data_IF_198928298234
#
_entry.id   IF_198928298234
#
_cell.length_a   1.000
_cell.length_b   1.000
_cell.length_c   1.000
_cell.angle_alpha   90.00
_cell.angle_beta   90.00
_cell.angle_gamma   90.00
#
_symmetry.space_group_name_H-M   'P 1'
#
loop_
_entity.id
_entity.type
_entity.pdbx_description
1 polymer ?
#
# COMPACT_ATOMS: atom_id res chain seq x y z
N UNK A 1 -25.72 11.00 2.14
CA UNK A 1 -24.85 12.14 1.20
C UNK A 1 -24.99 13.43 1.44
N UNK A 2 -23.71 14.19 2.52
CA UNK A 2 -23.76 15.26 2.83
C UNK A 2 -23.15 16.15 1.87
N UNK A 3 -22.92 17.63 1.87
CA UNK A 3 -22.32 18.53 1.05
C UNK A 3 -20.90 18.29 0.55
N UNK A 4 -19.92 17.90 1.45
CA UNK A 4 -18.51 17.18 1.17
C UNK A 4 -17.98 15.95 0.05
N UNK A 5 -18.85 15.37 0.50
CA UNK A 5 -19.01 13.71 -0.65
C UNK A 5 -20.07 14.06 -1.85
N UNK A 6 -20.93 15.29 -1.81
CA UNK A 6 -21.26 15.84 -2.91
C UNK A 6 -20.22 16.77 -3.96
N UNK A 7 -19.47 17.18 -3.58
CA UNK A 7 -18.72 18.39 -4.06
C UNK A 7 -17.18 17.32 -4.67
N UNK A 8 -17.00 16.50 -3.81
CA UNK A 8 -16.10 15.08 -3.74
C UNK A 8 -16.50 14.49 -5.45
N UNK A 9 -17.85 13.85 -5.25
CA UNK A 9 -18.37 13.39 -5.95
C UNK A 9 -18.28 13.71 -7.27
N UNK A 10 -19.06 15.71 -7.15
CA UNK A 10 -18.89 15.89 -8.73
C UNK A 10 -17.28 15.95 -9.20
N UNK A 11 -16.20 16.31 -8.20
CA UNK A 11 -15.21 16.58 -8.83
C UNK A 11 -14.76 15.03 -9.91
N UNK A 12 -15.25 14.25 -8.99
CA UNK A 12 -14.62 12.88 -9.83
C UNK A 12 -15.49 12.61 -11.14
N UNK A 13 -16.27 12.99 -10.84
CA UNK A 13 -17.79 12.95 -12.37
C UNK A 13 -16.79 13.85 -13.19
N UNK A 14 -16.55 14.92 -12.98
CA UNK A 14 -15.57 15.53 -14.25
C UNK A 14 -14.39 15.36 -14.49
N UNK A 15 -13.49 14.63 -13.63
CA UNK A 15 -12.38 13.94 -13.49
C UNK A 15 -12.19 12.59 -13.33
N UNK A 16 -12.43 11.72 -13.66
CA UNK A 16 -12.36 10.28 -13.51
C UNK A 16 -10.94 10.24 -13.16
N UNK A 17 -10.40 9.56 -11.84
CA UNK A 17 -9.47 9.54 -11.72
C UNK A 17 -9.26 7.80 -10.32
N UNK A 18 -8.25 6.80 -10.41
CA UNK A 18 -7.16 7.01 -11.35
C UNK A 18 -7.27 6.93 -12.52
N UNK A 19 -6.29 6.99 -13.50
CA UNK A 19 -5.90 6.86 -15.16
C UNK A 19 -6.26 5.33 -15.22
N UNK A 20 -6.19 5.23 -16.47
CA UNK A 20 -6.81 3.77 -17.09
C UNK A 20 -5.46 2.84 -17.13
N UNK A 21 -4.13 3.11 -16.27
CA UNK A 21 -2.76 2.58 -16.12
C UNK A 21 -3.11 1.24 -15.06
N UNK A 22 -2.89 0.25 -14.99
CA UNK A 22 -3.22 -0.31 -13.73
C UNK A 22 -2.27 -0.19 -12.80
N UNK A 23 -2.21 -0.10 -11.39
CA UNK A 23 -1.55 0.40 -10.43
C UNK A 23 -1.47 -1.08 -9.72
N UNK A 24 -0.34 -1.73 -10.04
CA UNK A 24 -0.56 -3.35 -8.96
C UNK A 24 0.31 -2.48 -7.88
N UNK A 25 -0.56 -2.42 -6.87
CA UNK A 25 -0.34 -1.88 -5.44
C UNK A 25 0.96 -2.58 -4.66
N UNK A 26 1.69 -2.99 -3.59
CA UNK A 26 2.24 -3.45 -3.02
C UNK A 26 1.21 -4.17 -1.96
N UNK A 27 0.49 -3.42 -1.67
CA UNK A 27 -0.85 -4.68 -1.10
C UNK A 27 -1.84 -4.93 -2.05
N UNK A 28 -1.74 -5.32 -3.30
CA UNK A 28 -2.61 -6.36 -3.96
C UNK A 28 -2.37 -7.96 -3.72
N UNK A 29 -1.62 -7.86 -2.58
CA UNK A 29 -1.15 -9.34 -2.57
C UNK A 29 -2.59 -10.30 -1.32
N UNK A 30 -3.52 -10.40 -1.35
CA UNK A 30 -4.41 -11.02 -0.28
C UNK A 30 -3.95 -11.81 0.61
N UNK A 31 -2.70 -12.89 -0.09
CA UNK A 31 -2.39 -13.46 0.84
C UNK A 31 -0.81 -13.28 2.00
N UNK A 32 -0.45 -11.99 1.06
CA UNK A 32 0.68 -11.57 1.91
C UNK A 32 -0.03 -10.71 3.06
N UNK A 33 -0.84 -9.76 2.91
CA UNK A 33 -1.76 -8.76 3.64
C UNK A 33 -2.06 -9.46 5.24
N UNK A 34 -2.86 -10.66 4.79
CA UNK A 34 -3.64 -11.82 5.31
C UNK A 34 -2.78 -12.72 6.04
N UNK A 35 -0.85 -12.63 5.61
CA UNK A 35 0.02 -13.38 6.30
C UNK A 35 0.45 -12.60 7.84
N UNK A 36 -0.03 -11.21 8.43
CA UNK A 36 0.40 -10.48 9.24
C UNK A 36 -0.40 -10.65 10.45
N UNK A 37 -1.56 -11.21 10.22
CA UNK A 37 -2.55 -11.61 11.18
C UNK A 37 -2.30 -12.88 11.75
N UNK A 38 -2.24 -13.23 13.15
CA UNK A 38 -2.47 -14.81 13.79
C UNK A 38 -3.23 -15.37 13.40
N UNK A 39 -3.67 -16.09 12.72
CA UNK A 39 -4.92 -16.67 11.93
C UNK A 39 -5.18 -18.36 11.34
N UNK A 40 -5.53 -18.91 11.22
CA UNK A 40 -6.17 -20.43 10.65
C UNK A 40 -6.23 -19.82 9.24
N UNK A 41 -5.95 -21.13 7.97
CA UNK A 41 -6.40 -21.02 7.06
C UNK A 41 -8.39 -20.34 6.74
N UNK A 42 -8.07 -19.70 5.44
CA UNK A 42 -9.55 -19.24 5.10
C UNK A 42 -10.21 -20.76 4.99
N UNK A 43 -11.73 -21.26 5.26
CA UNK A 43 -12.53 -22.28 5.01
C UNK A 43 -12.97 -21.60 3.94
N UNK A 44 -13.30 -20.61 3.21
CA UNK A 44 -14.04 -19.79 2.40
C UNK A 44 -13.56 -19.21 1.14
N UNK A 45 -13.72 -19.20 0.29
CA UNK A 45 -13.79 -18.34 -0.79
C UNK A 45 -13.69 -16.68 -0.21
N UNK A 46 -11.73 -16.25 -0.69
CA UNK A 46 -11.76 -14.78 -0.20
C UNK A 46 -12.61 -13.50 -0.53
N UNK A 47 -12.73 -12.93 0.12
CA UNK A 47 -13.51 -12.10 0.02
C UNK A 47 -13.19 -10.12 0.13
N UNK A 48 -12.72 -9.94 -1.13
CA UNK A 48 -11.93 -8.39 -1.56
C UNK A 48 -12.83 -7.30 -1.69
N UNK A 49 -12.12 -6.12 -0.64
CA UNK A 49 -13.27 -4.81 -1.16
C UNK A 49 -12.22 -3.86 -1.32
N UNK A 50 -12.12 -3.29 -2.74
CA UNK A 50 -11.46 -1.70 -2.75
C UNK A 50 -12.43 -0.58 -2.59
N UNK A 51 -12.52 0.05 -1.43
CA UNK A 51 -13.39 0.92 -0.65
C UNK A 51 -13.03 2.24 -1.28
N UNK A 52 -13.63 3.04 -2.62
CA UNK A 52 -13.42 3.99 -3.07
C UNK A 52 -12.27 4.13 -4.38
N UNK A 53 -12.74 2.50 -5.25
CA UNK A 53 -12.11 2.32 -6.33
C UNK A 53 -11.79 2.93 -7.11
N UNK A 54 -12.34 4.02 -7.51
CA UNK A 54 -12.39 4.97 -8.65
C UNK A 54 -12.97 4.14 -9.91
N UNK A 55 -11.47 4.57 -11.12
CA UNK A 55 -11.90 4.15 -12.44
C UNK A 55 -11.06 2.49 -12.52
N UNK A 56 -10.98 1.76 -11.16
CA UNK A 56 -10.71 0.21 -11.18
C UNK A 56 -9.09 0.31 -11.11
N UNK A 57 -7.93 1.01 -11.36
CA UNK A 57 -6.57 1.20 -11.36
C UNK A 57 -6.15 0.14 -10.71
N UNK A 58 -5.95 -0.08 -9.39
CA UNK A 58 -5.99 -1.46 -8.60
C UNK A 58 -6.67 -2.52 -8.29
N UNK A 59 -7.99 -2.08 -8.69
CA UNK A 59 -9.30 -3.38 -8.28
C UNK A 59 -9.31 -4.27 -9.24
N UNK A 60 -8.58 -4.20 -10.67
CA UNK A 60 -8.97 -4.44 -11.79
C UNK A 60 -7.41 -5.40 -11.62
N UNK A 61 -6.24 -5.24 -11.35
CA UNK A 61 -5.34 -6.23 -11.36
C UNK A 61 -5.30 -7.31 -10.16
N UNK A 62 -5.75 -6.70 -9.18
CA UNK A 62 -6.62 -7.66 -7.75
C UNK A 62 -7.31 -8.71 -8.21
N UNK A 63 -8.36 -8.06 -8.90
CA UNK A 63 -9.39 -9.22 -9.60
C UNK A 63 -8.30 -10.14 -10.64
N UNK A 64 -7.90 -9.78 -11.32
CA UNK A 64 -7.20 -10.67 -12.68
C UNK A 64 -6.03 -11.30 -11.24
N UNK A 65 -5.52 -10.96 -10.78
CA UNK A 65 -4.68 -11.98 -9.44
C UNK A 65 -5.16 -13.21 -8.53
N UNK A 66 -6.98 -12.86 -8.65
CA UNK A 66 -7.50 -13.39 -7.46
C UNK A 66 -8.62 -13.88 -8.57
N UNK A 67 -8.57 -14.95 -9.46
CA UNK A 67 -9.81 -14.85 -10.15
C UNK A 67 -11.38 -15.88 -9.20
N UNK A 68 -10.92 -16.66 -8.27
CA UNK A 68 -11.22 -17.66 -7.26
C UNK A 68 -12.11 -16.50 -6.59
N UNK A 69 -11.74 -15.50 -6.26
CA UNK A 69 -12.32 -14.64 -4.81
C UNK A 69 -13.26 -13.80 -5.74
N UNK A 70 -14.20 -13.68 -4.37
CA UNK A 70 -15.41 -12.39 -4.54
C UNK A 70 -14.33 -10.87 -4.48
N UNK A 71 -14.40 -10.36 -5.48
CA UNK A 71 -13.85 -8.91 -5.20
C UNK A 71 -14.63 -7.84 -5.73
N UNK A 72 -14.79 -6.95 -4.73
CA UNK A 72 -16.09 -5.76 -5.05
C UNK A 72 -15.23 -4.60 -4.48
N UNK A 73 -15.38 -3.61 -5.82
CA UNK A 73 -14.88 -2.13 -5.62
C UNK A 73 -16.19 -1.44 -5.45
N UNK A 74 -16.21 -0.08 -4.72
CA UNK A 74 -17.48 0.81 -4.22
C UNK A 74 -16.78 1.59 -4.52
N UNK A 75 -17.46 2.61 -5.00
CA UNK A 75 -17.02 4.46 -5.16
C UNK A 75 -18.73 5.13 -5.50
N UNK A 76 -18.58 6.73 -5.05
CA UNK A 76 -19.62 7.43 -4.84
C UNK A 76 -19.79 8.10 -6.51
N UNK A 77 -19.07 8.21 -7.28
CA UNK A 77 -18.50 8.24 -8.77
C UNK A 77 -19.19 7.17 -9.93
N UNK A 78 -20.33 7.72 -10.35
CA UNK A 78 -20.71 6.65 -11.37
C UNK A 78 -19.94 6.30 -12.97
N UNK A 79 -19.69 7.43 -12.92
CA UNK A 79 -18.41 8.25 -13.89
C UNK A 79 -17.28 7.55 -13.87
N UNK A 80 -16.71 6.97 -12.57
CA UNK A 80 -15.64 6.55 -12.32
C UNK A 80 -15.89 4.95 -12.39
N UNK A 81 -17.16 4.22 -11.86
CA UNK A 81 -17.45 2.80 -11.98
C UNK A 81 -17.78 3.18 -13.39
N UNK A 82 -18.36 3.37 -14.47
CA UNK A 82 -18.45 2.92 -15.84
C UNK A 82 -17.45 3.16 -16.39
N UNK A 83 -16.15 3.78 -16.26
CA UNK A 83 -15.19 3.12 -16.37
C UNK A 83 -14.28 2.10 -15.92
N UNK A 84 -14.07 1.93 -14.94
CA UNK A 84 -13.99 1.03 -14.33
C UNK A 84 -14.37 -0.69 -14.79
N UNK A 85 -15.96 -0.62 -15.10
CA UNK A 85 -16.44 -1.38 -15.64
C UNK A 85 -16.19 -1.65 -17.12
N UNK A 86 -15.79 -0.69 -17.97
CA UNK A 86 -15.27 -0.64 -19.00
C UNK A 86 -13.70 -1.67 -19.48
N UNK A 87 -12.83 -1.42 -18.30
CA UNK A 87 -11.99 -1.30 -18.20
C UNK A 87 -11.90 -3.08 -17.76
N UNK A 88 -12.80 -3.19 -16.87
CA UNK A 88 -12.71 -5.10 -16.57
C UNK A 88 -13.25 -5.68 -17.25
N UNK A 89 -14.17 -5.10 -18.43
CA UNK A 89 -14.42 -5.92 -19.63
C UNK A 89 -13.18 -5.81 -20.53
N UNK A 90 -12.57 -5.05 -20.90
CA UNK A 90 -11.42 -5.07 -21.44
C UNK A 90 -10.26 -6.01 -21.11
N UNK A 91 -10.06 -6.22 -19.70
CA UNK A 91 -9.04 -7.23 -19.25
C UNK A 91 -9.71 -8.62 -18.88
N UNK A 92 -10.99 -8.58 -19.12
CA UNK A 92 -11.42 -10.00 -19.33
C UNK A 92 -11.61 -10.50 -17.52
N UNK A 93 -11.27 -9.28 -16.48
CA UNK A 93 -12.17 -9.18 -14.98
C UNK A 93 -13.49 -8.71 -14.90
N UNK A 94 -14.54 -9.26 -15.63
CA UNK A 94 -15.79 -8.96 -15.37
C UNK A 94 -16.49 -9.64 -14.80
N UNK A 95 -16.13 -10.44 -14.23
CA UNK A 95 -16.28 -11.05 -12.28
C UNK A 95 -16.37 -10.26 -11.26
N UNK A 96 -15.87 -9.07 -11.13
CA UNK A 96 -15.52 -8.42 -10.41
C UNK A 96 -17.39 -7.70 -10.22
N UNK A 97 -17.86 -7.15 -8.82
CA UNK A 97 -18.63 -6.12 -8.06
C UNK A 97 -18.51 -5.10 -8.40
N UNK A 98 -19.04 -4.26 -8.98
CA UNK A 98 -18.75 -2.31 -8.67
C UNK A 98 -20.28 -2.27 -8.13
N UNK A 99 -20.18 -1.51 -6.99
CA UNK A 99 -21.61 -0.78 -6.24
C UNK A 99 -21.05 0.71 -6.03
N UNK A 100 -22.43 1.50 -6.33
CA UNK A 100 -22.40 2.89 -5.91
C UNK A 100 -22.46 3.15 -4.16
N UNK A 101 -21.50 3.64 -3.63
CA UNK A 101 -22.07 3.79 -2.39
C UNK A 101 -21.48 5.11 -1.68
N UNK A 102 -21.60 5.61 -0.93
CA UNK A 102 -20.99 6.17 -0.05
C UNK A 102 -20.29 6.25 1.25
N UNK A 103 -19.31 6.05 1.69
CA UNK A 103 -18.64 5.34 2.39
C UNK A 103 -19.07 6.10 4.07
N UNK A 104 -19.67 7.57 3.66
CA UNK A 104 -19.49 8.05 4.71
C UNK A 104 -20.77 7.89 5.58
N UNK A 105 -22.01 7.67 4.21
CA UNK A 105 -23.62 7.25 4.70
C UNK A 105 -23.47 5.57 4.72
N UNK A 106 -23.66 5.27 6.10
CA UNK A 106 -23.48 3.55 6.11
C UNK A 106 -24.36 2.57 5.62
N UNK A 107 -25.78 3.66 5.69
CA UNK A 107 -26.87 2.84 4.74
C UNK A 107 -26.66 2.67 3.58
N UNK A 108 -25.76 3.24 2.80
CA UNK A 108 -25.61 2.69 1.41
C UNK A 108 -24.72 1.65 1.29
N UNK A 109 -23.84 1.13 2.54
CA UNK A 109 -23.21 0.11 2.58
C UNK A 109 -23.83 -1.42 3.12
N UNK A 110 -25.20 -1.49 3.15
CA UNK A 110 -26.22 -2.39 2.85
C UNK A 110 -26.03 -3.78 2.74
N UNK A 111 -26.57 -3.52 1.29
CA UNK A 111 -25.79 -4.51 -0.03
C UNK A 111 -24.69 -5.41 0.39
N UNK A 112 -23.89 -4.53 0.83
CA UNK A 112 -22.55 -5.25 1.15
C UNK A 112 -22.64 -5.99 2.27
N UNK A 113 -22.95 -6.14 3.31
CA UNK A 113 -23.45 -6.43 4.56
C UNK A 113 -23.96 -7.45 4.46
N UNK A 114 -25.22 -7.03 3.60
CA UNK A 114 -25.86 -8.55 3.01
C UNK A 114 -25.36 -9.40 1.85
N UNK A 115 -24.75 -9.27 1.21
CA UNK A 115 -23.84 -9.84 0.48
C UNK A 115 -22.72 -10.85 0.74
N UNK A 116 -22.01 -9.96 1.91
CA UNK A 116 -20.78 -10.84 2.58
C UNK A 116 -20.98 -11.32 3.86
N UNK A 117 -21.68 -12.31 4.23
CA UNK A 117 -21.40 -13.13 5.65
C UNK A 117 -20.24 -13.28 5.72
N UNK A 118 -20.09 -13.25 7.00
CA UNK A 118 -18.67 -12.70 7.41
C UNK A 118 -17.21 -11.97 7.29
N UNK A 119 -17.79 -10.79 6.37
CA UNK A 119 -17.12 -10.46 5.84
C UNK A 119 -16.03 -10.41 4.79
N UNK A 120 -15.17 -9.02 4.76
CA UNK A 120 -13.91 -8.89 4.03
C UNK A 120 -12.75 -9.07 4.87
N UNK A 121 -11.98 -10.41 4.04
CA UNK A 121 -10.82 -10.36 4.27
C UNK A 121 -9.83 -9.31 4.05
N UNK A 122 -9.75 -8.79 3.19
CA UNK A 122 -9.24 -7.68 3.30
C UNK A 122 -9.63 -6.32 2.42
N UNK A 123 -9.90 -5.09 3.14
CA UNK A 123 -10.45 -4.04 2.57
C UNK A 123 -9.11 -3.31 2.22
N UNK A 124 -9.22 -2.36 1.12
CA UNK A 124 -8.52 -1.62 0.62
C UNK A 124 -8.67 -0.09 0.72
N UNK A 125 -8.32 0.55 1.76
CA UNK A 125 -9.12 2.18 1.89
C UNK A 125 -7.34 3.49 1.27
N UNK A 126 -7.54 3.30 -0.04
CA UNK A 126 -6.28 3.79 -0.65
C UNK A 126 -6.72 5.38 -1.45
N UNK A 127 -6.17 6.54 -1.02
CA UNK A 127 -6.47 7.76 -1.90
C UNK A 127 -7.86 8.08 -1.42
N UNK A 128 -8.53 7.83 -0.47
CA UNK A 128 -9.88 8.28 -0.15
C UNK A 128 -10.31 8.64 1.19
N UNK A 129 -9.82 8.66 2.33
CA UNK A 129 -10.13 8.50 4.03
C UNK A 129 -9.59 10.27 3.62
N UNK A 130 -8.75 11.22 3.34
CA UNK A 130 -8.38 12.55 3.19
C UNK A 130 -9.37 13.56 2.80
N UNK A 131 -10.27 12.50 1.84
CA UNK A 131 -11.59 13.78 0.84
C UNK A 131 -12.40 13.32 1.61
N UNK A 132 -12.78 12.80 2.60
CA UNK A 132 -14.26 12.49 3.51
C UNK A 132 -14.25 13.35 4.33
N UNK A 133 -15.45 13.85 4.88
CA UNK A 133 -16.38 14.30 5.79
C UNK A 133 -15.84 14.23 6.66
N UNK A 134 -16.19 12.80 7.36
CA UNK A 134 -16.38 12.07 8.68
C UNK A 134 -15.45 11.01 8.72
N UNK A 135 -14.01 10.98 8.42
CA UNK A 135 -13.36 9.75 8.58
C UNK A 135 -13.15 8.98 9.56
N UNK A 136 -13.65 9.13 10.95
CA UNK A 136 -14.04 8.16 12.16
C UNK A 136 -15.32 7.09 11.84
N UNK A 137 -16.31 8.32 10.81
CA UNK A 137 -17.11 6.95 10.18
C UNK A 137 -17.26 6.45 9.60
N UNK A 138 -16.45 6.89 8.20
CA UNK A 138 -16.16 5.86 7.68
C UNK A 138 -15.00 4.56 7.79
N UNK A 139 -14.41 4.82 9.26
CA UNK A 139 -13.53 3.51 9.36
C UNK A 139 -14.56 2.72 10.24
N UNK A 140 -15.08 3.14 11.20
CA UNK A 140 -16.21 2.62 11.34
C UNK A 140 -17.75 1.80 10.83
N UNK A 141 -17.59 2.17 9.86
CA UNK A 141 -18.49 1.92 8.56
C UNK A 141 -17.62 0.59 7.90
N UNK A 142 -16.73 0.56 7.97
CA UNK A 142 -15.44 -0.11 6.80
C UNK A 142 -15.12 -1.45 8.15
N UNK A 143 -14.80 -1.14 9.63
CA UNK A 143 -14.73 -2.03 10.60
C UNK A 143 -16.29 -2.66 10.52
N UNK A 144 -16.75 -2.72 10.40
CA UNK A 144 -18.16 -3.63 10.51
C UNK A 144 -18.13 -4.75 8.99
N UNK A 145 -17.92 -4.16 7.94
CA UNK A 145 -17.73 -4.90 7.07
C UNK A 145 -16.19 -6.11 6.91
N UNK A 146 -15.53 -5.63 7.91
CA UNK A 146 -14.12 -6.42 7.77
C UNK A 146 -14.50 -7.72 8.53
N UNK A 147 -14.21 -8.76 7.86
CA UNK A 147 -14.23 -10.13 8.84
C UNK A 147 -13.08 -10.12 10.50
N UNK A 148 -13.59 -10.83 11.00
CA UNK A 148 -12.97 -10.95 12.24
C UNK A 148 -11.73 -11.15 12.42
N UNK A 149 -11.02 -11.70 10.89
CA UNK A 149 -9.17 -11.96 10.78
C UNK A 149 -9.15 -11.25 9.58
N UNK A 150 -9.94 -10.33 9.17
CA UNK A 150 -9.97 -9.35 8.06
C UNK A 150 -8.57 -7.91 8.33
N UNK A 151 -7.97 -7.74 7.45
CA UNK A 151 -6.85 -6.81 7.53
C UNK A 151 -7.47 -5.18 6.38
N UNK A 152 -7.28 -4.20 7.37
CA UNK A 152 -7.74 -3.04 6.58
C UNK A 152 -6.76 -2.41 6.00
N UNK A 153 -6.22 -2.24 4.60
CA UNK A 153 -4.87 -1.52 4.37
C UNK A 153 -5.45 -0.19 4.07
N UNK A 154 -4.68 1.01 4.88
CA UNK A 154 -4.82 2.29 4.65
C UNK A 154 -4.17 3.21 3.92
N UNK A 155 -3.74 4.14 3.34
CA UNK A 155 -3.43 4.84 2.64
C UNK A 155 -3.92 6.61 2.88
N UNK A 156 -2.87 7.27 3.49
CA UNK A 156 -3.33 8.83 3.12
C UNK A 156 -2.32 9.43 2.82
N UNK A 157 -2.59 10.59 2.50
CA UNK A 157 -1.27 11.76 2.38
C UNK A 157 -0.72 12.24 3.49
N UNK A 158 0.50 12.01 3.81
CA UNK A 158 1.57 12.68 5.06
C UNK A 158 1.81 13.98 5.03
N UNK A 159 1.52 14.55 5.80
CA UNK A 159 1.34 15.99 5.85
C UNK A 159 2.69 16.86 5.93
N UNK A 160 3.81 16.28 6.62
CA UNK A 160 4.94 16.63 6.27
C UNK A 160 5.41 16.31 4.96
N UNK A 161 5.95 15.12 3.99
CA UNK A 161 6.14 15.05 2.76
C UNK A 161 5.17 15.22 1.69
N UNK A 162 3.67 15.59 2.04
CA UNK A 162 2.80 16.34 0.99
C UNK A 162 2.96 18.22 1.30
N UNK A 163 4.09 18.73 2.64
CA UNK A 163 3.50 20.18 2.23
C UNK A 163 3.85 20.90 1.17
N UNK A 164 4.92 20.57 0.16
CA UNK A 164 5.27 21.02 -0.78
C UNK A 164 3.98 21.48 -1.95
N UNK A 165 2.93 20.44 -1.46
CA UNK A 165 1.85 20.46 -3.00
C UNK A 165 1.16 20.66 -2.19
N UNK A 166 0.54 20.88 -0.53
CA UNK A 166 -0.18 21.30 -0.08
C UNK A 166 -0.01 23.04 0.10
N UNK A 167 1.19 23.58 0.08
CA UNK A 167 1.41 24.97 0.21
C UNK A 167 1.17 25.28 -1.25
N UNK A 168 1.29 24.70 -2.58
CA UNK A 168 1.34 24.96 -3.78
C UNK A 168 0.04 25.47 -4.13
N UNK A 169 -0.96 23.87 -3.35
CA UNK A 169 -2.33 24.03 -3.75
C UNK A 169 -2.73 25.32 -2.82
N UNK A 170 -2.42 25.52 -2.03
CA UNK A 170 -3.28 26.89 -1.01
C UNK A 170 -2.61 27.71 -1.78
N UNK A 171 -1.62 27.78 -2.25
CA UNK A 171 -1.07 29.55 -3.23
C UNK A 171 -2.04 29.64 -4.25
N UNK A 172 -2.19 28.74 -5.03
CA UNK A 172 -3.38 28.80 -6.63
C UNK A 172 -5.22 29.23 -5.68
N UNK A 173 -5.41 28.69 -4.45
CA UNK A 173 -7.00 28.71 -3.91
C UNK A 173 -6.36 30.26 -3.51
N UNK A 174 -5.40 30.88 -2.87
CA UNK A 174 -5.28 32.12 -2.15
C UNK A 174 -5.29 33.35 -3.29
N UNK A 175 -4.66 32.75 -4.67
CA UNK A 175 -4.09 33.99 -5.82
C UNK A 175 -5.78 33.54 -6.60
N UNK A 176 -6.65 33.14 -6.45
CA UNK A 176 -7.85 32.91 -7.56
C UNK A 176 -8.91 32.40 -6.61
N UNK A 177 -9.43 33.11 -5.05
CA UNK A 177 -10.70 32.61 -4.79
C UNK A 177 -12.15 32.55 -4.77
N UNK A 178 -12.31 33.02 -5.82
CA UNK A 178 -13.56 33.39 -6.99
C UNK A 178 -13.21 31.95 -8.01
N UNK A 179 -12.36 31.93 -8.83
CA UNK A 179 -11.89 31.36 -9.93
C UNK A 179 -12.59 29.89 -10.07
N UNK A 180 -13.04 29.21 -10.67
CA UNK A 180 -13.32 28.03 -11.39
C UNK A 180 -12.33 26.80 -11.54
N UNK A 181 -12.21 25.26 -11.37
CA UNK A 181 -11.32 24.79 -11.65
C UNK A 181 -10.61 24.82 -13.14
N UNK A 182 -10.86 25.31 -13.88
CA UNK A 182 -10.49 25.40 -15.21
C UNK A 182 -9.65 26.39 -15.36
N UNK A 183 -9.78 27.74 -14.59
CA UNK A 183 -9.06 28.95 -14.47
C UNK A 183 -8.02 28.42 -13.66
N UNK A 184 -7.91 28.01 -12.23
CA UNK A 184 -7.01 27.66 -11.17
C UNK A 184 -5.97 26.76 -12.03
N UNK A 185 -6.36 26.11 -13.20
CA UNK A 185 -5.58 24.90 -13.47
C UNK A 185 -4.43 25.45 -14.42
N UNK A 186 -5.37 26.40 -15.21
CA UNK A 186 -4.18 27.27 -15.97
C UNK A 186 -3.05 28.28 -15.77
N UNK A 187 -3.54 28.76 -14.48
CA UNK A 187 -2.55 29.84 -13.56
C UNK A 187 -1.38 28.92 -13.05
N UNK A 188 -2.69 27.25 -12.27
CA UNK A 188 -1.13 26.43 -11.54
C UNK A 188 -0.12 26.30 -12.73
N UNK A 189 -0.65 25.86 -13.66
CA UNK A 189 0.59 25.18 -14.55
C UNK A 189 1.67 26.31 -14.89
N UNK A 190 0.46 27.49 -15.26
CA UNK A 190 1.59 28.55 -15.73
C UNK A 190 2.50 28.89 -14.86
N UNK A 191 2.16 29.04 -13.31
CA UNK A 191 3.06 29.21 -12.71
C UNK A 191 4.03 27.93 -12.34
N UNK A 192 3.71 26.75 -12.52
CA UNK A 192 4.93 25.81 -12.32
C UNK A 192 5.87 25.74 -13.39
N UNK A 193 5.63 26.19 -14.66
CA UNK A 193 5.99 26.35 -15.52
C UNK A 193 7.19 27.78 -15.49
N UNK A 194 6.69 28.66 -15.33
CA UNK A 194 8.26 29.86 -14.47
C UNK A 194 8.36 29.73 -13.10
N UNK A 195 8.08 28.82 -12.23
CA UNK A 195 8.59 28.52 -10.86
C UNK A 195 10.50 28.01 -11.48
N UNK A 196 11.45 29.30 -10.58
CA UNK A 196 12.77 28.41 -10.31
C UNK A 196 13.13 27.86 -9.03
N UNK A 197 13.32 26.61 -9.78
CA UNK A 197 13.52 25.23 -8.34
C UNK A 197 14.62 25.41 -7.68
N UNK A 198 14.73 26.66 -7.10
CA UNK A 198 15.83 27.07 -6.18
C UNK A 198 15.91 26.43 -4.64
N UNK A 199 16.67 26.16 -3.71
CA UNK A 199 17.44 25.32 -2.92
C UNK A 199 16.24 24.90 -2.01
N UNK A 200 14.99 25.74 -1.71
CA UNK A 200 13.79 25.82 -0.48
C UNK A 200 12.91 24.90 -1.55
N UNK A 201 12.23 25.21 -2.76
CA UNK A 201 11.38 24.22 -3.06
C UNK A 201 11.65 23.37 -3.67
N UNK A 202 11.98 21.75 -2.85
CA UNK A 202 11.77 20.86 -3.23
C UNK A 202 10.07 20.84 -4.30
N UNK A 203 10.60 20.90 -5.45
CA UNK A 203 9.18 20.93 -6.56
C UNK A 203 8.17 20.14 -6.10
N UNK A 204 7.20 20.38 -6.58
CA UNK A 204 5.93 19.75 -5.62
C UNK A 204 5.94 18.66 -6.92
N UNK A 205 6.69 17.30 -6.74
CA UNK A 205 6.81 16.67 -7.87
C UNK A 205 8.14 16.74 -9.13
N UNK A 206 8.29 15.39 -9.72
CA UNK A 206 9.65 16.23 -10.74
C UNK A 206 8.64 16.36 -12.22
N UNK A 207 7.60 16.03 -12.29
CA UNK A 207 7.05 15.94 -13.33
C UNK A 207 5.72 16.45 -13.45
N UNK A 208 5.06 17.29 -13.21
CA UNK A 208 3.80 18.01 -12.67
C UNK A 208 3.39 18.88 -14.28
N UNK A 209 3.61 18.98 -15.18
CA UNK A 209 3.67 19.89 -16.59
C UNK A 209 2.89 18.22 -17.09
N UNK A 210 3.73 17.28 -17.41
CA UNK A 210 3.07 16.20 -17.74
C UNK A 210 2.04 14.81 -17.66
N UNK A 211 1.27 15.84 -15.91
CA UNK A 211 0.57 14.91 -15.75
C UNK A 211 -0.73 14.95 -16.59
N UNK A 212 -1.40 13.89 -16.73
CA UNK A 212 -2.78 13.65 -16.89
C UNK A 212 -3.78 15.15 -16.51
N UNK A 213 -4.74 15.40 -17.16
CA UNK A 213 -5.57 16.49 -16.44
C UNK A 213 -6.53 15.92 -15.21
N UNK A 214 -6.72 14.93 -14.95
CA UNK A 214 -7.08 14.13 -13.68
C UNK A 214 -6.57 14.19 -12.98
N UNK A 215 -5.60 14.11 -12.67
CA UNK A 215 -4.38 13.67 -11.77
C UNK A 215 -3.69 15.04 -11.89
N UNK A 216 -3.69 16.00 -12.45
CA UNK A 216 -2.75 17.27 -11.83
C UNK A 216 -4.15 17.97 -11.20
N UNK A 217 -5.62 17.49 -11.84
CA UNK A 217 -6.90 18.30 -10.36
C UNK A 217 -6.96 17.68 -9.28
N UNK A 218 -6.55 16.29 -9.05
CA UNK A 218 -6.65 15.78 -8.07
C UNK A 218 -5.35 16.16 -6.47
N UNK A 219 -4.35 16.18 -7.36
CA UNK A 219 -3.29 16.70 -6.81
C UNK A 219 -3.58 18.12 -5.92
N UNK A 220 -3.66 18.67 -6.82
CA UNK A 220 -3.22 20.12 -6.83
C UNK A 220 -5.14 21.19 -6.73
N UNK A 221 -5.59 20.22 -6.90
CA UNK A 221 -7.19 21.50 -6.90
C UNK A 221 -8.22 20.91 -6.27
N UNK A 222 -8.06 19.22 -5.63
CA UNK A 222 -8.90 18.68 -5.20
C UNK A 222 -9.91 19.28 -4.28
N UNK A 223 -11.12 19.81 -4.20
CA UNK A 223 -11.99 20.27 -3.28
C UNK A 223 -11.95 19.96 -1.89
N UNK A 224 -12.13 18.86 -1.18
CA UNK A 224 -11.82 18.70 0.03
C UNK A 224 -10.35 17.54 0.00
N UNK A 225 -9.13 18.15 0.26
CA UNK A 225 -8.11 17.49 0.58
C UNK A 225 -7.27 17.55 2.00
N UNK A 226 -7.27 16.68 2.61
CA UNK A 226 -6.66 17.21 3.99
C UNK A 226 -5.23 15.92 3.95
N UNK A 227 -4.79 16.50 5.17
CA UNK A 227 -2.78 15.17 5.03
C UNK A 227 -3.01 15.21 6.89
N UNK A 228 -2.30 13.88 6.92
CA UNK A 228 -2.54 13.30 8.21
C UNK A 228 -1.16 13.16 8.80
N UNK A 229 -0.28 13.43 9.91
CA UNK A 229 0.65 12.84 11.04
C UNK A 229 0.21 11.83 11.32
N UNK A 230 1.71 11.17 11.63
CA UNK A 230 1.36 10.24 12.60
C UNK A 230 0.40 9.64 13.45
N UNK A 231 0.26 10.89 14.45
CA UNK A 231 -0.06 10.86 15.57
C UNK A 231 -2.20 11.07 15.31
N UNK A 232 -2.03 11.65 14.47
CA UNK A 232 -3.59 12.09 14.34
C UNK A 232 -4.07 10.64 13.62
N UNK A 233 -3.23 9.86 12.53
CA UNK A 233 -4.30 8.74 12.24
C UNK A 233 -4.47 7.86 13.05
N UNK A 234 -3.22 7.97 13.98
CA UNK A 234 -3.15 6.81 15.15
C UNK A 234 -4.70 6.75 16.15
N UNK A 235 -5.32 8.86 16.53
CA UNK A 235 -5.79 8.79 17.18
C UNK A 235 -7.49 8.74 16.23
N UNK A 236 -7.30 8.29 15.13
CA UNK A 236 -8.56 8.55 14.45
C UNK A 236 -8.81 6.94 14.13
N UNK A 237 -7.49 6.12 13.92
CA UNK A 237 -7.58 4.60 14.22
C UNK A 237 -8.70 3.99 15.72
N UNK A 238 -7.81 4.75 16.30
CA UNK A 238 -8.16 4.45 18.12
C UNK A 238 -9.70 4.91 18.28
N UNK A 239 -10.22 5.78 17.58
CA UNK A 239 -11.56 6.44 17.79
C UNK A 239 -12.76 5.66 16.81
N UNK A 240 -12.11 4.92 15.75
CA UNK A 240 -12.99 4.15 15.00
C UNK A 240 -13.06 2.45 15.46
N UNK A 241 -11.95 2.69 16.80
CA UNK A 241 -11.85 1.21 17.90
C UNK A 241 -11.33 0.23 16.64
N UNK A 242 -9.97 0.47 15.77
CA UNK A 242 -9.36 -0.38 14.76
C UNK A 242 -8.00 0.29 15.79
N UNK A 243 -7.32 -1.12 15.34
CA UNK A 243 -5.95 -1.23 16.43
C UNK A 243 -4.95 -1.23 14.74
N UNK A 244 -3.98 -0.21 14.94
CA UNK A 244 -2.69 -0.52 14.33
C UNK A 244 -2.37 -1.89 14.64
N UNK A 245 -2.06 -2.32 13.27
CA UNK A 245 -1.47 -3.28 12.83
C UNK A 245 0.10 -3.50 12.51
N UNK A 246 0.58 -3.02 11.68
CA UNK A 246 1.72 -2.53 11.27
C UNK A 246 1.85 -1.64 9.84
N UNK A 247 3.32 -0.91 9.65
CA UNK A 247 3.02 -0.29 8.31
C UNK A 247 3.33 -1.13 6.86
N UNK A 248 3.03 -0.75 5.65
CA UNK A 248 3.68 -1.17 5.39
C UNK A 248 4.62 -1.69 4.59
N UNK A 249 5.65 -0.97 4.73
CA UNK A 249 6.85 -1.24 4.88
C UNK A 249 7.62 -1.04 6.26
N UNK A 250 7.34 -1.40 7.22
CA UNK A 250 8.50 -2.04 8.49
C UNK A 250 9.12 -1.28 8.64
N UNK A 251 10.16 -1.39 7.89
CA UNK A 251 11.86 -1.32 7.39
C UNK A 251 11.78 0.31 7.31
N UNK A 252 10.96 0.85 6.80
CA UNK A 252 10.94 2.52 6.46
C UNK A 252 10.42 3.41 7.85
N UNK A 253 10.07 2.12 9.37
CA UNK A 253 9.83 2.99 10.53
C UNK A 253 10.26 2.36 11.58
N UNK A 254 11.75 1.69 11.16
CA UNK A 254 12.56 0.77 12.33
C UNK A 254 14.16 1.85 12.02
N UNK A 255 13.98 2.33 13.37
CA UNK A 255 15.30 3.04 14.26
C UNK A 255 17.06 2.67 13.12
N UNK A 256 17.11 1.16 13.54
CA UNK A 256 17.94 0.46 13.10
C UNK A 256 18.47 0.52 11.28
N UNK A 257 17.39 0.50 11.08
CA UNK A 257 17.08 0.31 9.22
C UNK A 257 17.41 2.13 8.94
N UNK A 258 16.74 3.02 9.45
CA UNK A 258 16.94 4.15 9.07
C UNK A 258 18.41 4.74 9.64
N UNK A 259 19.18 4.75 10.40
CA UNK A 259 19.99 5.05 11.30
C UNK A 259 21.31 4.46 11.40
N UNK A 260 21.33 3.33 10.63
CA UNK A 260 21.86 2.34 11.22
C UNK A 260 22.68 2.06 12.90
N UNK A 261 23.29 1.39 12.98
CA UNK A 261 23.75 0.59 14.66
C UNK A 261 24.13 1.86 15.31
N UNK A 262 23.77 2.25 16.62
CA UNK A 262 24.44 3.12 17.37
C UNK A 262 23.31 3.51 18.40
N UNK A 263 23.69 4.64 19.56
CA UNK A 263 23.17 5.57 20.33
C UNK A 263 22.02 6.01 20.12
N UNK A 264 21.98 6.98 19.12
CA UNK A 264 20.91 7.42 18.24
C UNK A 264 19.55 6.26 18.32
N UNK A 265 20.22 5.15 17.48
CA UNK A 265 18.71 4.56 16.88
C UNK A 265 18.35 3.36 18.33
N UNK A 266 19.52 3.40 19.39
CA UNK A 266 18.56 2.40 20.56
C UNK A 266 18.10 3.31 20.90
N UNK A 267 17.92 4.68 21.48
CA UNK A 267 17.31 5.31 21.99
C UNK A 267 16.09 5.45 21.61
N UNK A 268 15.93 5.61 20.12
CA UNK A 268 14.49 5.54 19.29
C UNK A 268 13.66 4.19 19.39
N UNK A 269 14.59 3.20 19.22
CA UNK A 269 14.15 1.85 19.50
C UNK A 269 13.45 1.16 20.72
N UNK A 270 13.80 2.20 21.92
CA UNK A 270 13.22 1.74 23.32
C UNK A 270 12.41 2.85 23.32
N UNK A 271 11.67 3.70 22.56
CA UNK A 271 10.75 4.70 23.07
C UNK A 271 9.41 3.84 22.89
N UNK A 272 8.06 3.95 23.51
CA UNK A 272 6.66 4.03 23.12
C UNK A 272 6.72 3.65 21.38
N UNK A 273 6.15 2.89 20.82
CA UNK A 273 5.83 2.98 19.96
C UNK A 273 5.51 3.99 18.49
N UNK A 274 4.25 4.16 18.98
CA UNK A 274 3.53 5.72 18.53
C UNK A 274 4.91 6.86 18.13
N UNK A 275 5.18 7.02 20.00
CA UNK A 275 6.46 8.22 19.71
C UNK A 275 7.38 8.11 18.46
N UNK A 276 7.85 6.77 18.78
CA UNK A 276 8.74 6.54 17.77
C UNK A 276 8.43 6.92 16.21
N UNK A 277 7.64 6.76 16.19
CA UNK A 277 6.82 6.74 14.14
C UNK A 277 6.65 8.35 14.23
N UNK A 278 6.27 9.01 15.22
CA UNK A 278 6.03 10.67 15.10
C UNK A 278 7.30 10.95 15.40
N UNK A 279 8.64 10.24 16.25
CA UNK A 279 10.12 11.27 15.40
C UNK A 279 10.85 10.78 14.02
N UNK A 280 10.48 9.36 13.98
CA UNK A 280 10.95 9.23 12.12
C UNK A 280 10.30 9.95 11.54
N UNK A 281 8.84 10.05 11.66
CA UNK A 281 8.25 10.89 11.13
C UNK A 281 8.87 12.51 10.60
N UNK A 282 8.98 13.10 11.47
CA UNK A 282 10.02 14.31 11.43
C UNK A 282 11.10 14.50 11.03
N UNK A 283 11.85 13.22 10.53
CA UNK A 283 13.56 13.17 10.27
C UNK A 283 13.02 12.73 8.91
N UNK A 284 12.09 12.01 8.36
CA UNK A 284 12.26 11.44 7.19
C UNK A 284 11.00 12.00 6.22
N UNK A 285 10.93 12.49 4.98
CA UNK A 285 9.73 12.39 4.20
C UNK A 285 9.42 10.82 3.85
N UNK A 286 8.06 11.22 4.16
CA UNK A 286 7.16 9.80 3.78
C UNK A 286 5.86 10.65 2.59
N UNK A 287 5.92 10.54 1.38
CA UNK A 287 4.88 11.47 0.93
C UNK A 287 3.69 10.59 1.08
N UNK A 288 3.40 9.64 1.53
CA UNK A 288 2.00 8.72 2.04
C UNK A 288 2.32 7.94 3.28
N UNK A 289 1.34 7.98 4.25
CA UNK A 289 0.87 6.95 5.24
C UNK A 289 0.32 6.19 4.81
N UNK A 290 0.84 4.99 5.13
CA UNK A 290 0.41 3.27 4.27
C UNK A 290 0.53 2.39 5.27
N UNK A 291 -0.22 2.15 6.27
CA UNK A 291 -0.58 1.09 7.20
C UNK A 291 -1.70 -0.21 6.91
N UNK A 292 -1.52 -1.17 7.48
CA UNK A 292 -2.59 -1.79 7.93
C UNK A 292 -3.30 -2.34 9.15
N UNK A 293 -4.89 -2.05 9.50
CA UNK A 293 -5.32 -1.69 10.87
C UNK A 293 -6.48 -3.22 10.59
N UNK A 294 -6.56 -3.88 11.76
CA UNK A 294 -7.52 -4.85 11.98
C UNK A 294 -8.32 -4.70 13.40
N UNK A 295 -9.03 -5.23 13.60
CA UNK A 295 -9.92 -5.45 15.09
C UNK A 295 -9.06 -5.72 16.02
N UNK A 296 -9.26 -4.74 17.29
CA UNK A 296 -8.76 -4.49 18.36
C UNK A 296 -8.76 -6.12 19.17
N UNK A 297 -9.50 -6.96 19.12
CA UNK A 297 -9.50 -8.05 19.83
C UNK A 297 -8.45 -9.04 19.17
N UNK A 298 -7.27 -8.80 17.79
CA UNK A 298 -6.62 -9.60 17.22
C UNK A 298 -5.02 -8.98 17.42
N UNK A 299 -4.17 -9.90 17.05
CA UNK A 299 -2.79 -9.73 17.36
C UNK A 299 -2.27 -9.46 15.97
N UNK A 300 -1.14 -9.36 15.92
CA UNK A 300 -0.19 -9.29 14.83
C UNK A 300 0.48 -10.68 14.82
N UNK A 301 0.79 -11.69 13.70
CA UNK A 301 1.35 -12.64 13.79
C UNK A 301 2.73 -12.81 14.72
N UNK A 302 3.13 -13.37 15.36
CA UNK A 302 4.18 -13.29 16.04
C UNK A 302 5.50 -13.49 15.33
N UNK A 303 6.94 -12.89 16.04
CA UNK A 303 7.82 -13.56 15.32
C UNK A 303 8.04 -15.06 15.37
N UNK A 304 8.72 -15.32 13.86
CA UNK A 304 9.14 -17.27 14.30
C UNK A 304 10.25 -17.11 15.08
N UNK A 305 9.60 -18.43 15.75
CA UNK A 305 10.97 -18.74 16.52
C UNK A 305 12.09 -19.14 15.72
N UNK A 306 13.71 -19.22 15.83
CA UNK A 306 14.53 -19.76 14.97
C UNK A 306 14.15 -21.58 15.09
N UNK A 307 13.90 -22.08 16.08
CA UNK A 307 13.54 -23.76 15.81
C UNK A 307 12.17 -23.97 15.12
N UNK A 308 11.70 -23.15 15.08
CA UNK A 308 10.31 -23.47 14.01
C UNK A 308 10.45 -22.75 12.29
N UNK A 309 11.69 -22.51 12.33
CA UNK A 309 12.34 -21.87 10.72
C UNK A 309 12.06 -22.78 9.93
N UNK A 310 12.92 -24.05 9.85
CA UNK A 310 13.03 -24.95 9.06
C UNK A 310 11.58 -25.40 8.46
N UNK A 311 10.51 -25.57 9.53
CA UNK A 311 9.21 -26.26 9.46
C UNK A 311 8.14 -25.17 8.81
N UNK A 312 8.74 -23.69 8.79
CA UNK A 312 7.86 -22.72 8.91
C UNK A 312 7.79 -22.48 6.86
N UNK A 313 6.36 -23.01 6.61
CA UNK A 313 6.28 -22.04 5.08
C UNK A 313 6.92 -20.71 4.47
N UNK A 314 7.26 -20.42 3.57
CA UNK A 314 7.96 -19.40 3.38
C UNK A 314 7.86 -19.32 1.75
N UNK A 315 7.65 -17.75 0.85
CA UNK A 315 7.20 -17.62 0.00
C UNK A 315 8.50 -16.12 0.01
N UNK A 316 8.61 -15.74 -1.86
CA UNK A 316 9.25 -14.83 -1.86
C UNK A 316 7.69 -13.61 -1.69
N UNK A 317 8.24 -12.20 -1.17
CA UNK A 317 7.76 -11.05 -1.11
C UNK A 317 7.04 -10.75 -2.93
N UNK A 318 5.83 -10.96 -2.67
CA UNK A 318 5.36 -10.12 -3.74
C UNK A 318 5.62 -8.51 -4.32
N UNK A 319 5.93 -8.20 -2.89
CA UNK A 319 6.52 -6.85 -3.14
C UNK A 319 7.77 -6.47 -3.53
N UNK A 320 8.36 -7.48 -3.24
CA UNK A 320 10.05 -7.60 -3.79
C UNK A 320 10.17 -7.51 -5.06
N UNK A 321 10.97 -6.91 -5.28
CA UNK A 321 12.04 -6.74 -6.84
C UNK A 321 13.41 -7.33 -6.93
N UNK A 322 12.98 -8.89 -7.21
CA UNK A 322 14.43 -9.13 -7.73
C UNK A 322 15.01 -8.72 -9.17
N UNK A 323 16.36 -8.42 -8.90
CA UNK A 323 17.15 -8.13 -10.36
C UNK A 323 18.24 -9.26 -10.41
N UNK A 324 18.90 -8.93 -11.69
CA UNK A 324 20.31 -9.94 -11.55
C UNK A 324 21.39 -9.20 -12.67
N UNK A 325 22.40 -8.90 -12.15
CA UNK A 325 23.63 -8.36 -12.76
C UNK A 325 24.19 -9.50 -13.99
N UNK A 326 24.06 -9.36 -15.15
CA UNK A 326 24.56 -10.22 -15.83
C UNK A 326 26.03 -9.56 -17.22
N UNK A 327 27.05 -10.03 -16.75
CA UNK A 327 28.29 -9.79 -17.80
C UNK A 327 28.28 -10.69 -18.95
N UNK A 328 28.48 -9.84 -20.40
CA UNK A 328 28.39 -10.67 -21.55
C UNK A 328 30.02 -10.58 -21.92
N UNK A 329 30.65 -12.02 -22.03
CA UNK A 329 31.75 -12.31 -22.67
C UNK A 329 31.79 -12.87 -23.97
N UNK A 330 31.72 -12.29 -25.43
CA UNK A 330 31.64 -13.40 -25.89
C UNK A 330 29.95 -13.80 -26.13
N UNK A 331 30.02 -15.20 -26.74
CA UNK A 331 28.65 -15.80 -25.93
C UNK A 331 28.19 -16.43 -24.65
N UNK A 332 29.44 -16.10 -23.72
CA UNK A 332 29.39 -16.78 -22.52
C UNK A 332 28.61 -15.46 -21.91
N UNK A 333 27.76 -15.46 -20.94
CA UNK A 333 26.25 -15.14 -20.18
C UNK A 333 27.03 -15.09 -18.46
N UNK A 334 27.49 -14.92 -17.61
CA UNK A 334 28.11 -14.66 -16.22
C UNK A 334 27.07 -14.32 -15.58
N UNK A 335 26.35 -14.18 -14.50
CA UNK A 335 25.64 -13.67 -13.56
C UNK A 335 26.53 -13.31 -12.61
N UNK A 336 26.40 -11.81 -12.46
CA UNK A 336 28.05 -11.36 -11.25
C UNK A 336 26.96 -10.83 -9.70
N UNK A 337 25.91 -11.27 -9.99
CA UNK A 337 25.06 -11.01 -8.30
C UNK A 337 23.60 -10.96 -8.41
N UNK A 338 23.05 -10.93 -7.10
CA UNK A 338 22.06 -10.49 -7.24
C UNK A 338 21.43 -9.24 -6.24
N UNK A 339 20.46 -8.69 -6.82
CA UNK A 339 20.15 -7.42 -6.09
C UNK A 339 18.51 -7.23 -5.73
N UNK A 340 18.16 -7.34 -4.37
CA UNK A 340 16.06 -6.98 -4.26
C UNK A 340 16.13 -5.60 -3.72
N UNK A 341 14.92 -5.07 -3.52
CA UNK A 341 14.29 -4.20 -2.96
C UNK A 341 13.17 -4.36 -2.91
N UNK A 342 12.14 -3.23 -1.51
CA UNK A 342 11.26 -3.20 -1.73
C UNK A 342 11.10 -2.12 -2.33
N UNK A 343 9.80 -1.89 -3.02
CA UNK A 343 8.97 -0.79 -3.96
C UNK A 343 10.23 0.68 -4.09
N UNK A 344 10.04 1.52 -2.70
CA UNK A 344 10.68 2.47 -3.08
C UNK A 344 12.22 2.88 -2.43
N UNK A 345 12.75 1.72 -1.66
CA UNK A 345 13.58 0.85 -1.27
C UNK A 345 15.08 1.07 -2.23
N UNK A 346 16.22 1.25 -1.35
CA UNK A 346 17.31 1.39 -2.06
C UNK A 346 17.80 -0.07 -2.72
N UNK A 347 18.51 -0.28 -3.46
CA UNK A 347 18.54 -1.50 -4.21
C UNK A 347 19.55 -2.20 -2.67
N UNK A 348 19.45 -3.61 -2.57
CA UNK A 348 20.01 -3.63 -1.28
C UNK A 348 20.93 -5.50 -2.42
N UNK A 349 21.96 -5.66 -2.10
CA UNK A 349 22.93 -6.00 -3.08
C UNK A 349 22.50 -7.68 -1.60
N UNK A 350 22.31 -8.86 -2.66
CA UNK A 350 22.57 -10.40 -2.11
C UNK A 350 23.86 -11.06 -2.64
N UNK A 351 24.37 -11.51 -1.27
CA UNK A 351 25.73 -12.46 -1.38
C UNK A 351 25.34 -13.48 -1.29
N UNK A 352 26.18 -14.56 -1.38
CA UNK A 352 26.38 -15.73 -0.84
C UNK A 352 25.10 -16.62 -0.97
N UNK A 353 24.77 -17.08 0.47
CA UNK A 353 23.16 -17.93 0.58
C UNK A 353 22.25 -17.55 0.27
N UNK A 354 22.19 -15.52 0.53
CA UNK A 354 21.59 -15.14 0.18
C UNK A 354 20.78 -15.32 -1.16
N UNK A 355 21.88 -14.60 -2.00
CA UNK A 355 21.73 -14.96 -3.18
C UNK A 355 21.16 -16.16 -4.18
N UNK A 356 21.87 -17.07 -3.04
CA UNK A 356 21.21 -18.82 -3.61
C UNK A 356 19.69 -18.98 -3.23
N UNK A 357 19.14 -18.72 -2.63
CA UNK A 357 18.30 -18.68 -1.31
C UNK A 357 16.90 -17.81 -2.46
N UNK A 358 17.18 -16.56 -2.80
CA UNK A 358 16.32 -15.31 -3.65
C UNK A 358 16.45 -16.18 -5.07
N UNK A 359 17.26 -16.63 -6.03
CA UNK A 359 16.88 -17.28 -6.79
C UNK A 359 16.63 -18.74 -7.21
N UNK A 360 16.32 -19.17 -5.47
CA UNK A 360 15.78 -20.49 -5.54
C UNK A 360 14.08 -20.44 -5.12
N UNK A 361 14.03 -19.39 -4.40
CA UNK A 361 12.42 -18.78 -4.28
C UNK A 361 11.58 -19.11 -5.39
N UNK A 362 10.32 -19.71 -5.47
CA UNK A 362 9.70 -20.01 -6.19
C UNK A 362 7.94 -20.26 -5.44
N UNK A 363 7.13 -20.76 -5.35
CA UNK A 363 6.18 -20.39 -4.88
C UNK A 363 6.00 -20.74 -2.85
N UNK A 364 5.36 -20.75 -2.61
CA UNK A 364 5.20 -21.60 -1.30
C UNK A 364 5.54 -22.67 -0.84
N UNK A 365 6.71 -22.78 0.31
CA UNK A 365 6.97 -23.92 0.49
C UNK A 365 7.92 -24.04 1.80
N UNK A 366 8.23 -25.06 2.58
CA UNK A 366 9.20 -25.31 3.61
C UNK A 366 10.11 -24.51 3.83
N UNK A 367 10.67 -23.93 4.53
CA UNK A 367 12.42 -22.92 4.72
C UNK A 367 13.27 -24.12 3.98
N UNK A 368 13.28 -25.31 4.81
CA UNK A 368 14.22 -26.29 5.04
C UNK A 368 14.46 -26.53 2.94
N UNK A 369 13.16 -26.93 2.48
CA UNK A 369 13.38 -27.29 1.18
C UNK A 369 13.89 -26.05 0.29
N UNK A 370 13.50 -24.69 0.89
CA UNK A 370 13.85 -23.64 0.11
C UNK A 370 15.60 -23.79 0.58
N UNK A 371 16.40 -23.95 1.51
CA UNK A 371 17.28 -24.06 1.88
C UNK A 371 18.01 -25.20 1.46
N UNK A 372 17.81 -26.16 1.33
CA UNK A 372 18.23 -27.60 0.57
C UNK A 372 19.03 -27.29 -0.88
N UNK A 373 17.35 -26.65 -1.34
CA UNK A 373 17.77 -26.14 -2.95
C UNK A 373 18.91 -25.02 -2.73
N UNK A 374 19.18 -23.87 -2.42
CA UNK A 374 19.83 -22.83 -2.65
C UNK A 374 21.18 -23.58 -1.90
N UNK A 375 21.36 -24.34 -0.93
CA UNK A 375 22.15 -24.90 -0.47
C UNK A 375 23.50 -26.00 -1.04
N UNK A 376 22.94 -26.54 -1.87
CA UNK A 376 23.62 -27.26 -3.31
C UNK A 376 23.76 -26.32 -4.40
N UNK A 377 23.23 -25.14 -4.93
CA UNK A 377 23.59 -24.25 -5.54
C UNK A 377 25.06 -24.04 -4.97
N UNK A 378 25.35 -23.18 -3.69
CA UNK A 378 26.47 -22.62 -3.29
C UNK A 378 27.69 -23.24 -2.31
N UNK A 379 27.03 -24.93 -2.75
CA UNK A 379 27.87 -26.25 -1.98
C UNK A 379 27.49 -25.41 -0.24
N UNK A 380 26.75 -25.07 0.51
CA UNK A 380 26.96 -25.16 1.67
C UNK A 380 25.74 -26.34 2.57
N UNK A 381 25.40 -26.68 3.75
CA UNK A 381 25.15 -27.10 4.17
C UNK A 381 23.31 -26.36 4.63
N UNK A 382 22.51 -27.57 4.84
CA UNK A 382 20.85 -26.63 4.79
C UNK A 382 20.73 -25.85 5.80
N UNK A 383 21.47 -26.29 7.41
CA UNK A 383 21.62 -25.25 8.22
C UNK A 383 21.83 -23.91 7.81
N UNK A 384 23.47 -24.26 6.76
CA UNK A 384 23.76 -22.75 6.75
C UNK A 384 22.79 -21.74 5.54
N UNK A 385 22.27 -22.75 5.00
CA UNK A 385 21.21 -22.06 4.14
C UNK A 385 20.28 -21.39 4.68
N UNK A 386 19.75 -22.34 5.86
CA UNK A 386 18.73 -21.88 6.61
C UNK A 386 18.94 -20.15 7.22
N UNK A 387 20.10 -19.68 7.39
CA UNK A 387 20.68 -18.20 8.03
C UNK A 387 20.18 -17.65 6.86
N UNK A 388 20.40 -17.58 5.42
CA UNK A 388 19.92 -16.85 4.37
C UNK A 388 18.53 -17.22 4.30
N UNK A 389 17.30 -17.96 4.24
CA UNK A 389 16.43 -17.61 4.60
C UNK A 389 15.80 -16.83 5.96
N UNK A 390 15.93 -17.15 6.77
CA UNK A 390 16.19 -16.27 8.10
C UNK A 390 16.37 -14.63 8.09
N UNK A 391 17.55 -14.37 7.42
CA UNK A 391 18.05 -13.10 7.03
C UNK A 391 17.09 -12.38 6.23
N UNK A 392 17.19 -12.93 5.09
CA UNK A 392 15.37 -12.34 3.97
C UNK A 392 14.16 -12.42 4.84
N UNK A 393 13.47 -12.92 5.60
CA UNK A 393 12.53 -12.97 6.32
C UNK A 393 12.95 -11.87 7.12
N UNK A 394 13.81 -11.39 7.87
CA UNK A 394 13.74 -9.98 8.69
C UNK A 394 14.12 -8.80 7.33
N UNK A 395 14.47 -9.34 6.40
CA UNK A 395 14.43 -7.82 5.51
C UNK A 395 13.28 -7.98 4.71
N UNK A 396 12.04 -8.15 4.67
CA UNK A 396 10.89 -8.40 4.29
C UNK A 396 10.56 -8.88 2.50
N UNK A 397 11.84 -9.72 2.35
CA UNK A 397 12.38 -10.23 0.78
C UNK A 397 11.79 -11.67 0.45
N UNK A 398 11.73 -12.22 1.78
CA UNK A 398 10.36 -13.38 1.90
C UNK A 398 9.08 -13.05 2.99
N UNK A 399 8.21 -13.76 2.85
CA UNK A 399 7.04 -13.55 4.18
C UNK A 399 7.16 -15.09 4.14
N UNK A 400 6.11 -15.22 5.54
CA UNK A 400 5.16 -16.20 5.65
C UNK A 400 3.52 -17.04 5.11
N UNK A 401 3.81 -17.26 4.17
CA UNK A 401 1.80 -17.30 4.10
C UNK A 401 1.49 -17.72 4.99
N UNK A 402 0.02 -17.57 4.80
CA UNK A 402 -0.87 -18.20 5.99
C UNK A 402 -1.84 -19.55 5.66
N UNK A 403 -1.74 -19.62 3.70
CA UNK A 403 -2.49 -20.11 2.90
C UNK A 403 -0.82 -21.55 2.24
N UNK A 404 -0.66 -22.51 2.02
CA UNK A 404 -0.14 -23.42 0.89
C UNK A 404 -1.04 -22.97 -0.46
N UNK A 405 -0.77 -22.07 -1.07
CA UNK A 405 -1.69 -21.82 -2.26
C UNK A 405 -1.83 -23.09 -2.94
#
# INVERSE_FOLDING_TARGET
MDEITRRVQRFYTDHPYPGTEWQIRADSFPALLTSYVDREPWPRTLQLLDAGCGTGAALIPIAAMNPEARVVGVDVSVASLEEAAAQARRQGTAHLELIQADLVDGATLSPLLEGSPGGFDVIWLSGVLHHTSDPIGVLRNLKRLLAPDGVLSVMVYSRYGRMPVDRFARAVRLALPEAGLAERRAWAREVFAQLDYGPILRAPFDTPLEAPEAEFADRYLHPHARSYGVRELFEVLGEAGLRFLRWMEPRAWDPHAMLGEGPAADRLAAMPEQQRFEVLEQLFDHAALELFACHPERAGRPRLPPESLPDAVVAWNPQAGLSSTERRFGEAVWREGYRARLRAGPFETLEGVEAAVASAAEGPEPARTLAERAGARVNVSPEAALTGVASLLERELLYRPSETI
#
